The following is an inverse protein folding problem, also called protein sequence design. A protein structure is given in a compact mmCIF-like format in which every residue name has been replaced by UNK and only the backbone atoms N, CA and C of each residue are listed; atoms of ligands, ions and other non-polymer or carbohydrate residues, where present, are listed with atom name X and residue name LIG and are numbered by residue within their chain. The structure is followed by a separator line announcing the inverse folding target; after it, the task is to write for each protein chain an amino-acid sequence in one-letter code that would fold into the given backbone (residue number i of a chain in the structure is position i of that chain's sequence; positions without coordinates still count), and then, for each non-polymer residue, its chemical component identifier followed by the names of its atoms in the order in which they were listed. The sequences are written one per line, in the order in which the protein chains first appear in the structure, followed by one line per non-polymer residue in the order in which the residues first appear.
data_IF_696232624365
#
_entry.id   IF_696232624365
#
_cell.length_a   1.000
_cell.length_b   1.000
_cell.length_c   1.000
_cell.angle_alpha   90.00
_cell.angle_beta   90.00
_cell.angle_gamma   90.00
#
_symmetry.space_group_name_H-M   'P 1'
#
loop_
_entity.id
_entity.type
_entity.pdbx_description
1 polymer ?
#
# COMPACT_ATOMS: atom_id res chain seq x y z
N UNK A 1 -5.36 -15.88 2.12
CA UNK A 1 -3.57 -15.58 1.61
C UNK A 1 -2.71 -15.45 3.00
N UNK A 2 -2.90 -15.26 4.17
CA UNK A 2 -2.37 -15.34 5.34
C UNK A 2 -1.45 -16.34 5.61
N UNK A 3 -0.29 -15.82 5.62
CA UNK A 3 1.03 -16.49 5.94
C UNK A 3 1.08 -17.68 4.48
N UNK A 4 0.40 -17.25 3.15
CA UNK A 4 1.35 -17.51 1.80
C UNK A 4 1.98 -16.69 1.37
N UNK A 5 1.73 -15.37 1.33
CA UNK A 5 2.73 -14.54 1.17
C UNK A 5 3.04 -13.42 1.68
N UNK A 6 4.48 -13.10 1.93
CA UNK A 6 5.20 -12.04 2.44
C UNK A 6 4.46 -11.04 3.19
N UNK A 7 3.73 -10.18 2.10
CA UNK A 7 3.68 -9.02 2.33
C UNK A 7 1.98 -8.90 1.85
N UNK A 8 1.11 -8.00 2.62
CA UNK A 8 0.11 -7.88 2.14
C UNK A 8 -0.30 -6.22 2.18
N UNK A 9 -0.46 -5.91 0.97
CA UNK A 9 -0.36 -4.17 0.33
C UNK A 9 -1.50 -3.72 0.31
N UNK A 10 -2.77 -4.00 0.55
CA UNK A 10 -4.10 -3.47 0.07
C UNK A 10 -4.76 -3.24 1.50
N UNK A 11 -3.99 -3.18 2.50
CA UNK A 11 -4.67 -2.77 3.81
C UNK A 11 -5.59 -1.13 4.22
N UNK A 12 -6.91 -0.96 3.51
CA UNK A 12 -6.89 0.10 3.27
C UNK A 12 -7.99 1.09 4.66
N UNK A 13 -8.46 -0.43 5.37
CA UNK A 13 -9.55 -0.15 6.41
C UNK A 13 -9.08 -1.01 8.03
N UNK A 14 -9.92 -0.44 9.11
CA UNK A 14 -9.58 -1.13 10.58
C UNK A 14 -9.86 -2.85 10.40
N UNK A 15 -11.42 -3.18 9.62
CA UNK A 15 -12.00 -4.33 9.53
C UNK A 15 -10.95 -4.99 8.68
N UNK A 16 -10.52 -5.06 7.81
CA UNK A 16 -9.31 -6.06 7.08
C UNK A 16 -8.25 -6.18 8.27
N UNK A 17 -7.96 -5.28 8.76
CA UNK A 17 -6.67 -5.31 9.33
C UNK A 17 -6.98 -6.01 10.61
N UNK A 18 -8.14 -5.96 11.25
CA UNK A 18 -8.80 -6.98 12.41
C UNK A 18 -9.01 -8.53 11.84
N UNK A 19 -9.33 -8.87 10.49
CA UNK A 19 -9.43 -10.32 9.95
C UNK A 19 -7.85 -10.76 9.91
N UNK A 20 -7.20 -9.66 9.52
CA UNK A 20 -5.94 -10.08 8.95
C UNK A 20 -5.12 -10.34 10.46
N UNK A 21 -5.51 -9.46 11.29
CA UNK A 21 -4.57 -10.43 12.48
C UNK A 21 -5.51 -11.27 13.19
N UNK A 22 -6.87 -11.20 13.05
CA UNK A 22 -7.31 -12.55 14.08
C UNK A 22 -6.52 -14.07 12.99
N UNK A 23 -6.54 -13.74 11.99
CA UNK A 23 -5.90 -15.34 11.20
C UNK A 23 -5.02 -15.30 11.04
N UNK A 24 -3.77 -14.40 11.37
CA UNK A 24 -2.26 -14.32 11.83
C UNK A 24 -2.16 -15.18 12.86
N UNK A 25 -2.81 -14.76 14.25
CA UNK A 25 -3.18 -15.53 15.57
C UNK A 25 -3.69 -17.07 15.43
N UNK A 26 -4.22 -17.09 14.74
CA UNK A 26 -4.57 -18.59 14.75
C UNK A 26 -4.01 -19.68 13.93
N UNK A 27 -3.12 -19.04 13.23
CA UNK A 27 -1.84 -19.60 12.64
C UNK A 27 -0.65 -19.39 13.35
N UNK A 28 0.07 -18.50 14.61
CA UNK A 28 1.08 -18.33 15.35
C UNK A 28 1.94 -17.52 14.27
N UNK A 29 1.42 -17.09 13.42
CA UNK A 29 2.45 -16.04 13.14
C UNK A 29 2.54 -14.14 12.72
N UNK A 30 3.57 -13.74 12.62
CA UNK A 30 3.04 -12.51 12.55
C UNK A 30 2.75 -11.99 10.81
N UNK A 31 2.33 -11.61 10.31
CA UNK A 31 1.65 -10.88 8.63
C UNK A 31 2.24 -9.47 8.94
N UNK A 32 3.03 -9.09 7.79
CA UNK A 32 3.48 -8.29 7.36
C UNK A 32 2.44 -7.24 6.35
N UNK A 33 2.01 -6.16 6.66
CA UNK A 33 1.17 -5.28 5.54
C UNK A 33 1.47 -4.32 5.51
N UNK A 34 1.12 -3.27 4.45
CA UNK A 34 1.34 -2.05 3.72
C UNK A 34 0.01 -1.27 3.72
N UNK A 35 -0.19 -0.25 4.59
CA UNK A 35 -0.97 0.80 4.48
C UNK A 35 -1.10 1.19 3.17
N UNK A 36 -2.58 1.16 2.54
CA UNK A 36 -2.78 1.42 1.50
C UNK A 36 -3.67 2.94 1.79
N UNK A 37 -3.01 3.76 0.83
CA UNK A 37 -3.31 5.32 0.98
C UNK A 37 -3.74 6.17 0.08
N UNK A 38 -5.23 6.38 -0.43
CA UNK A 38 -5.94 7.46 -1.01
C UNK A 38 -5.39 8.44 -1.12
N UNK A 39 -3.93 8.54 -1.95
CA UNK A 39 -3.37 9.63 -1.78
C UNK A 39 -3.85 10.93 -2.90
N UNK A 40 -4.69 10.10 -3.69
CA UNK A 40 -6.17 11.39 -4.56
C UNK A 40 -6.66 11.95 -3.98
N UNK A 41 -7.34 11.39 -2.70
CA UNK A 41 -8.47 11.90 -2.54
C UNK A 41 -9.85 11.25 -3.28
N UNK A 42 -9.48 10.50 -3.98
CA UNK A 42 -10.78 9.90 -4.96
C UNK A 42 -11.78 9.25 -4.06
N UNK A 43 -13.16 9.88 -3.81
CA UNK A 43 -14.22 9.15 -3.16
C UNK A 43 -14.51 7.66 -3.38
N UNK A 44 -14.11 7.12 -4.97
CA UNK A 44 -14.83 5.52 -5.46
C UNK A 44 -14.02 4.62 -5.12
N UNK A 45 -12.20 5.24 -4.64
CA UNK A 45 -11.04 4.43 -4.42
C UNK A 45 -11.14 4.06 -2.86
N UNK A 46 -10.45 2.75 -2.20
CA UNK A 46 -10.16 2.25 -0.78
C UNK A 46 -9.12 3.09 -0.74
N UNK A 47 -8.82 2.88 0.39
CA UNK A 47 -7.04 3.73 1.04
C UNK A 47 -7.65 4.32 2.38
N UNK A 48 -6.20 4.46 3.40
CA UNK A 48 -6.53 5.37 4.35
C UNK A 48 -6.45 7.07 3.21
N UNK A 49 -6.94 8.27 4.11
CA UNK A 49 -7.38 9.41 3.61
C UNK A 49 -5.64 9.93 4.59
N UNK A 50 -4.91 10.53 3.42
CA UNK A 50 -3.79 11.04 4.12
C UNK A 50 -3.60 11.93 5.41
N UNK A 51 -4.50 12.65 5.93
CA UNK A 51 -4.74 13.57 6.52
C UNK A 51 -4.85 12.91 8.54
N UNK A 52 -5.83 11.44 7.83
CA UNK A 52 -6.07 10.13 8.73
C UNK A 52 -5.22 9.62 8.69
N UNK A 53 -4.22 9.40 8.44
CA UNK A 53 -3.23 8.12 8.43
C UNK A 53 -2.73 7.65 9.87
N UNK A 54 -1.99 9.05 10.60
CA UNK A 54 -1.66 8.89 11.82
C UNK A 54 -2.24 8.02 12.86
N UNK A 55 -4.06 8.54 12.87
CA UNK A 55 -4.64 8.02 13.28
C UNK A 55 -4.84 6.52 13.02
N UNK A 56 -5.08 6.23 11.74
CA UNK A 56 -5.57 4.88 11.69
C UNK A 56 -4.18 3.44 11.50
N UNK A 57 -2.72 4.30 11.76
CA UNK A 57 -1.94 3.72 11.89
C UNK A 57 -1.70 3.35 13.53
N UNK A 58 -2.37 4.57 14.24
CA UNK A 58 -3.02 4.25 15.63
C UNK A 58 -3.37 2.86 16.24
N UNK A 59 -4.26 3.10 15.46
CA UNK A 59 -5.28 1.71 15.85
C UNK A 59 -5.03 0.31 15.46
N UNK A 60 -4.11 0.75 14.60
CA UNK A 60 -3.57 -1.13 13.90
C UNK A 60 -2.72 -1.22 14.71
N UNK A 61 -1.56 -0.41 15.05
CA UNK A 61 -0.24 -0.53 15.61
C UNK A 61 -0.47 -1.47 16.91
N UNK A 62 -1.50 -1.54 17.68
CA UNK A 62 -1.76 -2.59 19.14
C UNK A 62 -2.65 -3.79 18.39
N UNK A 63 -2.74 -4.04 17.12
CA UNK A 63 -3.39 -5.60 16.74
C UNK A 63 -2.03 -6.48 16.83
N UNK A 64 -2.22 -7.63 17.96
CA UNK A 64 -1.22 -9.00 17.48
C UNK A 64 -1.66 -9.38 16.43
N UNK A 65 -0.05 -10.06 15.70
CA UNK A 65 -0.19 -11.23 14.89
C UNK A 65 0.32 -9.76 13.79
N UNK A 66 0.26 -8.73 13.55
CA UNK A 66 -0.11 -7.84 12.42
C UNK A 66 1.48 -7.11 12.72
N UNK A 67 2.40 -6.53 11.45
CA UNK A 67 3.58 -5.82 11.38
C UNK A 67 3.03 -4.82 10.00
N UNK A 68 2.96 -3.27 10.53
CA UNK A 68 2.67 -2.91 9.21
C UNK A 68 4.26 -2.70 8.89
N UNK A 69 4.86 -2.71 7.67
CA UNK A 69 5.97 -2.59 6.76
C UNK A 69 6.51 -1.56 6.17
N UNK A 70 5.07 -0.48 6.22
CA UNK A 70 5.38 0.58 5.26
C UNK A 70 4.19 1.07 4.58
N UNK A 71 3.87 1.97 3.60
CA UNK A 71 2.79 2.03 2.97
C UNK A 71 2.91 1.83 1.44
N UNK A 72 1.63 1.95 0.76
CA UNK A 72 1.50 1.97 -0.59
C UNK A 72 0.27 2.48 -1.40
N UNK A 73 0.44 3.01 -2.54
CA UNK A 73 -0.47 3.77 -3.32
C UNK A 73 -1.09 3.24 -4.59
N UNK A 74 -1.95 3.52 -5.48
CA UNK A 74 -2.33 3.54 -5.96
C UNK A 74 -3.03 4.46 -6.66
N UNK A 75 -1.83 6.38 -7.28
CA UNK A 75 -2.31 7.48 -7.64
C UNK A 75 -3.63 7.58 -8.77
N UNK A 76 -4.13 8.22 -8.87
CA UNK A 76 -4.90 9.15 -9.63
C UNK A 76 -4.36 8.47 -11.42
N UNK A 77 -5.27 8.37 -12.00
CA UNK A 77 -4.79 7.67 -13.56
C UNK A 77 -4.42 9.46 -14.52
N UNK A 78 -3.04 9.80 -14.00
CA UNK A 78 -3.20 11.21 -14.65
C UNK A 78 -1.96 11.14 -15.60
N UNK A 79 -1.13 11.73 -16.49
CA UNK A 79 -0.32 11.38 -17.24
C UNK A 79 1.37 12.27 -16.77
N UNK A 80 2.12 11.37 -16.97
CA UNK A 80 3.34 11.64 -17.16
C UNK A 80 3.86 12.55 -15.64
N UNK A 81 4.24 13.62 -16.07
CA UNK A 81 4.54 14.50 -14.48
C UNK A 81 3.48 15.24 -13.81
N UNK A 82 2.56 14.89 -14.26
CA UNK A 82 1.27 14.91 -13.12
C UNK A 82 1.23 13.67 -12.47
N UNK A 83 2.04 12.92 -12.50
CA UNK A 83 1.81 11.79 -11.25
C UNK A 83 2.67 11.66 -10.33
N UNK A 84 3.96 12.23 -10.50
CA UNK A 84 4.84 12.34 -9.78
C UNK A 84 4.55 13.44 -8.68
N UNK A 85 4.40 14.14 -8.54
CA UNK A 85 3.56 15.03 -7.68
C UNK A 85 2.69 14.08 -6.63
N UNK A 86 1.99 13.38 -6.69
CA UNK A 86 1.46 11.86 -6.11
C UNK A 86 2.26 11.43 -5.22
N UNK A 87 3.16 10.47 -6.23
CA UNK A 87 4.26 10.15 -5.55
C UNK A 87 5.04 10.59 -4.67
N UNK A 88 5.51 11.62 -4.92
CA UNK A 88 6.03 12.84 -4.03
C UNK A 88 5.45 13.35 -2.49
N UNK A 89 4.09 13.70 -2.68
CA UNK A 89 3.35 14.03 -1.37
C UNK A 89 3.19 12.34 -0.59
N UNK A 90 3.29 11.24 -1.17
CA UNK A 90 3.10 9.97 -0.58
C UNK A 90 4.84 9.74 -0.07
N UNK A 91 6.11 10.49 -0.74
CA UNK A 91 6.84 10.06 0.19
C UNK A 91 7.08 11.40 1.37
N UNK A 92 6.79 12.43 1.23
CA UNK A 92 6.63 13.52 2.13
C UNK A 92 5.71 12.19 3.55
N UNK A 93 4.26 11.77 3.38
CA UNK A 93 3.87 11.56 4.05
C UNK A 93 4.63 9.81 4.75
N UNK A 94 5.27 9.00 4.17
CA UNK A 94 6.17 7.78 4.03
C UNK A 94 6.83 8.54 5.29
N UNK A 95 7.93 9.78 5.18
CA UNK A 95 8.75 10.38 5.92
C UNK A 95 8.58 10.73 6.83
N UNK A 96 7.19 10.99 7.07
CA UNK A 96 6.36 11.93 8.20
C UNK A 96 6.15 10.53 9.16
N UNK A 97 5.76 9.51 8.66
CA UNK A 97 5.19 8.24 9.40
C UNK A 97 6.76 7.45 9.78
N UNK A 98 7.89 7.41 9.65
CA UNK A 98 9.32 7.17 10.19
C UNK A 98 9.19 8.12 11.42
N UNK A 99 8.95 8.86 11.76
CA UNK A 99 8.95 9.34 12.96
C UNK A 99 7.72 9.05 14.18
N UNK A 100 6.71 8.47 14.03
CA UNK A 100 5.79 8.11 14.40
C UNK A 100 6.26 6.97 15.89
N UNK A 101 6.29 6.91 16.99
CA UNK A 101 6.62 6.08 17.59
C UNK A 101 5.62 5.17 17.89
N UNK A 102 5.28 4.41 17.77
CA UNK A 102 4.28 3.07 17.81
C UNK A 102 4.53 1.63 17.30
N UNK A 103 4.49 0.78 18.04
CA UNK A 103 4.41 -0.57 18.24
C UNK A 103 4.11 -0.68 17.16
N UNK A 104 4.79 -2.23 17.14
CA UNK A 104 4.56 -2.92 15.16
C UNK A 104 4.30 -2.26 13.88
N UNK A 105 4.47 -0.85 14.23
CA UNK A 105 5.16 0.05 12.79
C UNK A 105 6.24 0.45 12.54
N UNK A 106 6.87 -0.21 11.06
CA UNK A 106 8.04 0.30 10.71
C UNK A 106 8.08 0.98 9.43
N UNK A 107 8.37 1.93 8.76
CA UNK A 107 8.55 2.48 7.71
C UNK A 107 9.38 2.04 6.82
N UNK A 108 9.69 0.71 6.40
CA UNK A 108 10.42 0.29 5.70
C UNK A 108 10.55 0.01 4.20
N UNK A 109 9.07 -0.14 3.57
CA UNK A 109 8.80 0.00 1.96
C UNK A 109 7.96 0.55 1.94
N UNK A 110 8.50 1.59 0.73
CA UNK A 110 7.22 2.34 0.22
C UNK A 110 7.13 2.19 -1.65
N UNK A 111 5.95 1.10 -1.53
CA UNK A 111 5.47 0.26 -2.72
C UNK A 111 4.46 1.46 -3.53
N UNK A 112 4.66 1.79 -4.47
CA UNK A 112 4.21 2.57 -5.18
C UNK A 112 5.26 2.77 -6.76
N UNK A 113 4.16 3.10 -8.05
CA UNK A 113 4.73 2.81 -9.16
C UNK A 113 4.31 1.59 -9.71
N UNK A 114 3.63 1.38 -11.50
CA UNK A 114 3.23 0.25 -12.49
C UNK A 114 4.43 0.62 -13.46
N UNK A 115 3.76 -0.48 -13.98
CA UNK A 115 4.24 -0.93 -16.05
C UNK A 115 4.72 0.73 -16.73
N UNK A 116 3.65 1.60 -16.31
CA UNK A 116 3.41 3.33 -17.14
C UNK A 116 3.76 3.91 -16.53
N UNK A 117 4.38 4.44 -14.93
CA UNK A 117 4.88 5.40 -14.26
C UNK A 117 6.11 4.98 -12.94
N UNK A 118 6.57 3.42 -13.18
CA UNK A 118 7.52 3.44 -11.79
C UNK A 118 8.72 4.08 -12.23
N UNK A 119 9.35 4.40 -13.24
CA UNK A 119 10.19 5.54 -13.42
C UNK A 119 10.02 6.57 -12.71
N UNK A 120 9.06 7.55 -12.51
CA UNK A 120 8.83 8.27 -12.04
C UNK A 120 8.60 8.44 -10.24
N UNK A 121 8.25 7.24 -9.63
CA UNK A 121 7.54 6.66 -8.49
C UNK A 121 9.37 6.52 -7.92
N UNK A 122 10.03 5.36 -8.72
CA UNK A 122 11.85 5.40 -8.26
C UNK A 122 12.37 6.45 -8.14
N UNK A 123 12.13 7.67 -9.23
CA UNK A 123 12.77 9.05 -9.12
C UNK A 123 12.25 9.65 -7.57
N UNK A 124 11.25 9.42 -7.21
CA UNK A 124 10.29 9.98 -5.92
C UNK A 124 10.68 9.04 -5.00
N UNK A 125 11.48 8.44 -4.68
CA UNK A 125 12.36 7.01 -3.62
C UNK A 125 11.42 5.94 -3.36
N UNK A 126 10.59 5.13 -4.25
CA UNK A 126 9.64 3.96 -4.61
C UNK A 126 10.77 3.43 -3.67
N UNK A 127 10.65 2.14 -3.09
CA UNK A 127 11.61 1.16 -2.73
C UNK A 127 11.00 0.01 -2.90
N UNK A 128 9.76 -0.21 -3.54
CA UNK A 128 9.12 -1.28 -4.44
C UNK A 128 8.25 -1.08 -4.89
N UNK A 129 7.93 -1.11 -6.35
CA UNK A 129 7.76 -0.85 -7.52
C UNK A 129 6.78 -2.36 -7.90
N UNK A 130 5.44 -2.20 -8.70
CA UNK A 130 4.79 -3.33 -9.24
C UNK A 130 4.46 -3.28 -10.72
N UNK A 131 4.99 -4.21 -11.03
CA UNK A 131 5.14 -4.23 -12.55
C UNK A 131 4.43 -5.70 -13.01
N UNK A 132 3.59 -5.56 -13.87
CA UNK A 132 2.90 -6.36 -14.52
C UNK A 132 2.85 -6.61 -16.26
N UNK A 133 2.24 -5.50 -16.69
CA UNK A 133 2.09 -5.40 -18.18
C UNK A 133 3.29 -5.85 -18.66
N UNK A 134 4.41 -5.02 -18.31
CA UNK A 134 5.66 -4.13 -18.95
C UNK A 134 6.69 -5.93 -19.26
N UNK A 135 6.21 -7.02 -18.26
CA UNK A 135 6.97 -8.03 -17.79
C UNK A 135 6.28 -9.00 -18.59
N UNK A 136 4.81 -9.12 -18.87
CA UNK A 136 3.70 -10.71 -18.90
C UNK A 136 3.27 -10.35 -20.21
N UNK A 137 2.70 -9.04 -20.84
CA UNK A 137 2.62 -8.76 -21.61
C UNK A 137 0.67 -7.95 -21.18
N UNK A 138 0.52 -7.67 -22.21
CA UNK A 138 -0.73 -7.20 -22.16
C UNK A 138 -1.88 -8.20 -22.05
N UNK A 139 -3.31 -8.00 -21.09
CA UNK A 139 -4.05 -9.09 -20.33
C UNK A 139 -5.03 -9.77 -22.13
N UNK A 140 -4.76 -10.86 -22.59
CA UNK A 140 -6.00 -11.02 -23.67
C UNK A 140 -7.26 -11.13 -23.24
N UNK A 141 -8.00 -10.18 -23.58
CA UNK A 141 -9.61 -10.04 -23.45
C UNK A 141 -9.95 -11.47 -24.12
N UNK A 142 -10.92 -12.32 -22.97
CA UNK A 142 -12.14 -13.46 -23.39
C UNK A 142 -12.46 -12.07 -24.31
N UNK A 143 -12.42 -13.03 -26.21
CA UNK A 143 -13.68 -12.56 -26.66
C UNK A 143 -15.10 -12.51 -26.59
N UNK A 144 -15.57 -11.61 -26.82
CA UNK A 144 -17.57 -11.82 -26.78
C UNK A 144 -17.82 -13.33 -26.76
N UNK A 145 -18.65 -14.43 -25.63
CA UNK A 145 -18.74 -15.29 -26.13
C UNK A 145 -19.76 -15.63 -27.53
N UNK A 146 -19.43 -16.45 -28.25
CA UNK A 146 -20.53 -16.45 -28.71
C UNK A 146 -22.21 -16.97 -28.50
#
# INVERSE_FOLDING_TARGET
IIGRVKTIQSVDRIELANEISRLAQKKNIVQDVLIEVNIGSEPQKGGAEPDKLNEFLSSISRLPGIRVDGLMCIPPAVDGENVRRYFAMMRELFEKAKGYDMPNVFMNTLSMGMSGDYRAAVAEGATMVRVGRALFGERMRPGPKA
#
